data_IF_807963621267
#
_entry.id   IF_807963621267
#
_cell.length_a   1.000
_cell.length_b   1.000
_cell.length_c   1.000
_cell.angle_alpha   90.00
_cell.angle_beta   90.00
_cell.angle_gamma   90.00
#
_symmetry.space_group_name_H-M   'P 1'
#
loop_
_entity.id
_entity.type
_entity.pdbx_description
1 polymer ?
#
# COMPACT_ATOMS: atom_id res chain seq x y z
N UNK A 1 12.91 -13.79 -18.92
CA UNK A 1 11.63 -13.64 -19.02
C UNK A 1 11.27 -12.76 -18.84
N UNK A 2 10.21 -11.86 -20.08
CA UNK A 2 9.88 -10.92 -20.23
C UNK A 2 8.50 -10.46 -19.24
N UNK A 3 8.67 -9.66 -18.88
CA UNK A 3 7.82 -8.40 -18.18
C UNK A 3 6.75 -8.19 -18.89
N UNK A 4 5.32 -8.54 -18.58
CA UNK A 4 3.84 -8.29 -20.00
C UNK A 4 3.37 -6.87 -18.96
N UNK A 5 3.91 -5.52 -19.64
CA UNK A 5 3.14 -5.10 -18.92
C UNK A 5 1.92 -4.63 -19.87
N UNK A 6 0.67 -4.12 -19.21
CA UNK A 6 -0.57 -3.67 -19.02
C UNK A 6 -0.63 -2.19 -18.37
N UNK A 7 -1.51 -1.10 -19.07
CA UNK A 7 -1.43 0.21 -18.49
C UNK A 7 -2.84 0.30 -17.78
N UNK A 8 -2.76 0.90 -16.35
CA UNK A 8 -4.21 1.28 -15.96
C UNK A 8 -3.38 2.46 -14.57
N UNK A 9 -4.15 3.60 -14.32
CA UNK A 9 -3.53 4.77 -13.87
C UNK A 9 -4.20 5.41 -12.37
N UNK A 10 -3.19 4.67 -11.13
CA UNK A 10 -3.27 4.92 -10.06
C UNK A 10 -1.99 4.42 -9.60
N UNK A 11 -1.05 5.76 -8.28
CA UNK A 11 -0.13 4.66 -7.78
C UNK A 11 -0.37 3.70 -7.55
N UNK A 12 -0.96 2.17 -7.31
CA UNK A 12 -0.48 1.45 -6.39
C UNK A 12 0.50 0.83 -6.73
N UNK A 13 1.63 0.10 -5.63
CA UNK A 13 2.70 -0.68 -5.43
C UNK A 13 1.81 -1.71 -5.14
N UNK A 14 1.72 -2.57 -5.80
CA UNK A 14 2.38 -4.54 -5.71
C UNK A 14 1.39 -4.78 -4.67
N UNK A 15 0.17 -5.07 -4.90
CA UNK A 15 -0.34 -6.22 -4.21
C UNK A 15 -0.24 -7.81 -4.58
N UNK A 16 0.82 -8.16 -3.49
CA UNK A 16 1.34 -9.34 -4.10
C UNK A 16 0.15 -10.53 -3.93
N UNK A 17 0.06 -11.10 -5.14
CA UNK A 17 -1.36 -11.94 -5.11
C UNK A 17 -0.80 -13.51 -5.07
N UNK A 18 -0.64 -14.50 -4.33
CA UNK A 18 -0.63 -15.68 -4.65
C UNK A 18 -1.90 -16.32 -4.50
N UNK A 19 -2.01 -16.85 -6.12
CA UNK A 19 -3.13 -17.68 -6.63
C UNK A 19 -2.08 -18.93 -6.96
N UNK A 20 -2.87 -19.92 -6.08
CA UNK A 20 -2.53 -21.55 -6.62
C UNK A 20 -3.77 -21.40 -7.48
N UNK A 21 -3.03 -22.71 -8.77
CA UNK A 21 -3.55 -23.06 -9.35
C UNK A 21 -4.74 -23.40 -10.16
N UNK A 22 -6.12 -23.15 -9.67
CA UNK A 22 -7.14 -23.33 -9.73
C UNK A 22 -7.77 -22.77 -11.07
N UNK A 23 -8.01 -22.96 -12.32
CA UNK A 23 -8.66 -22.46 -13.58
C UNK A 23 -10.25 -21.77 -12.71
N UNK A 24 -10.04 -20.39 -12.78
CA UNK A 24 -11.14 -19.48 -12.65
C UNK A 24 -12.07 -19.63 -13.83
N UNK A 25 -13.15 -20.29 -14.15
CA UNK A 25 -14.13 -20.21 -15.03
C UNK A 25 -14.69 -18.70 -15.14
N UNK A 26 -14.26 -18.05 -16.66
CA UNK A 26 -14.67 -17.05 -16.46
C UNK A 26 -15.89 -16.20 -16.78
N UNK A 27 -16.60 -16.05 -15.48
CA UNK A 27 -17.70 -15.30 -15.15
C UNK A 27 -17.66 -14.18 -16.03
N UNK A 28 -19.06 -13.92 -16.57
CA UNK A 28 -19.40 -12.76 -17.23
C UNK A 28 -19.18 -11.37 -16.25
N UNK A 29 -18.42 -10.59 -16.79
CA UNK A 29 -18.41 -9.31 -15.99
C UNK A 29 -19.47 -8.42 -15.21
N UNK A 30 -19.82 -8.85 -13.83
CA UNK A 30 -20.30 -8.02 -13.27
C UNK A 30 -20.89 -6.63 -13.15
N UNK A 31 -21.68 -5.54 -13.76
CA UNK A 31 -21.69 -4.22 -13.54
C UNK A 31 -21.18 -4.03 -12.43
N UNK A 32 -20.10 -2.83 -12.41
CA UNK A 32 -20.23 -2.80 -11.25
C UNK A 32 -21.47 -1.50 -10.79
N UNK A 33 -21.90 -1.55 -9.31
CA UNK A 33 -22.83 -0.84 -8.49
C UNK A 33 -22.98 0.45 -9.30
N UNK A 34 -22.06 1.18 -9.96
CA UNK A 34 -21.93 2.67 -10.27
C UNK A 34 -22.01 2.54 -11.55
N UNK A 35 -22.69 1.82 -12.34
CA UNK A 35 -22.79 2.34 -13.75
C UNK A 35 -21.48 1.83 -14.31
N UNK A 36 -20.53 1.92 -13.81
CA UNK A 36 -18.96 1.75 -14.72
C UNK A 36 -18.96 0.43 -15.47
N UNK A 37 -19.01 0.41 -16.60
CA UNK A 37 -18.99 -0.71 -17.57
C UNK A 37 -17.57 -1.29 -17.67
N UNK A 38 -17.44 -2.62 -17.54
CA UNK A 38 -15.98 -3.21 -17.72
C UNK A 38 -15.87 -2.83 -19.10
N UNK A 39 -14.94 -2.60 -19.00
CA UNK A 39 -13.75 -1.97 -20.80
C UNK A 39 -13.16 -3.32 -21.15
N UNK A 40 -13.58 -4.03 -22.01
CA UNK A 40 -12.51 -5.08 -22.57
C UNK A 40 -11.74 -4.62 -22.78
N UNK A 41 -10.23 -5.45 -22.75
CA UNK A 41 -8.35 -4.66 -23.04
C UNK A 41 -8.92 -3.87 -24.61
N UNK A 42 -9.08 -4.73 -25.64
CA UNK A 42 -9.39 -4.45 -27.04
C UNK A 42 -10.03 -2.80 -27.39
N UNK A 43 -11.01 -2.85 -26.47
CA UNK A 43 -11.72 -1.48 -26.55
C UNK A 43 -11.29 0.12 -26.12
N UNK A 44 -10.19 -0.27 -25.33
CA UNK A 44 -9.57 0.73 -24.42
C UNK A 44 -8.61 1.55 -25.51
N UNK A 45 -8.74 2.63 -25.07
CA UNK A 45 -8.39 4.11 -25.85
C UNK A 45 -6.90 4.14 -25.60
N UNK A 46 -5.65 3.92 -24.34
CA UNK A 46 -4.51 4.22 -24.36
C UNK A 46 -4.48 5.31 -23.42
N UNK A 47 -5.69 5.73 -22.42
CA UNK A 47 -5.95 6.45 -21.78
C UNK A 47 -5.54 5.83 -20.11
N UNK A 48 -5.82 4.69 -20.26
CA UNK A 48 -5.44 3.94 -18.79
C UNK A 48 -4.09 3.98 -18.33
N UNK A 49 -4.43 3.91 -16.80
CA UNK A 49 -3.10 3.78 -15.59
C UNK A 49 -2.48 2.43 -16.41
N UNK A 50 -0.94 2.82 -15.83
CA UNK A 50 -0.07 1.23 -15.87
C UNK A 50 -0.33 0.66 -14.65
N UNK A 51 -0.50 -0.32 -14.67
CA UNK A 51 -0.24 -1.67 -13.75
C UNK A 51 1.64 -2.21 -14.52
N UNK A 52 2.10 -2.44 -13.04
CA UNK A 52 3.33 -3.38 -13.32
C UNK A 52 2.74 -4.65 -12.41
N UNK A 53 3.09 -6.13 -13.28
CA UNK A 53 2.92 -7.48 -12.31
C UNK A 53 3.60 -8.07 -12.78
N UNK A 54 4.49 -8.56 -11.31
CA UNK A 54 5.33 -9.90 -11.51
C UNK A 54 5.21 -11.15 -11.11
N UNK A 55 5.38 -12.43 -10.79
CA UNK A 55 5.42 -13.66 -11.03
C UNK A 55 6.47 -13.81 -9.68
N UNK A 56 7.33 -12.58 -9.28
CA UNK A 56 8.63 -13.00 -9.06
C UNK A 56 8.25 -12.91 -7.44
N UNK A 57 8.26 -13.73 -6.56
CA UNK A 57 7.81 -13.56 -5.19
C UNK A 57 8.98 -13.39 -4.48
N UNK A 58 10.00 -12.55 -4.70
CA UNK A 58 10.99 -12.07 -3.85
C UNK A 58 11.46 -10.74 -3.32
N UNK A 59 12.52 -10.47 -2.82
CA UNK A 59 13.03 -8.82 -2.86
C UNK A 59 13.24 -8.29 -4.06
N UNK A 60 14.07 -9.09 -4.76
CA UNK A 60 14.24 -8.79 -6.77
C UNK A 60 13.18 -8.52 -7.06
N UNK A 61 11.80 -9.20 -7.20
CA UNK A 61 10.58 -8.72 -7.75
C UNK A 61 10.03 -7.54 -6.99
N UNK A 62 9.92 -7.23 -5.81
CA UNK A 62 9.73 -6.30 -5.17
C UNK A 62 10.21 -5.07 -5.71
N UNK A 63 11.75 -5.22 -5.71
CA UNK A 63 12.46 -4.05 -6.27
C UNK A 63 12.29 -3.40 -7.57
N UNK A 64 11.98 -4.58 -8.36
CA UNK A 64 11.55 -4.64 -9.96
C UNK A 64 10.31 -3.82 -9.92
N UNK A 65 9.62 -4.52 -9.18
CA UNK A 65 8.04 -3.52 -9.46
C UNK A 65 7.91 -1.88 -9.47
N UNK A 66 9.21 -1.67 -7.93
CA UNK A 66 9.23 -0.38 -7.20
C UNK A 66 9.70 0.34 -8.41
N UNK A 67 10.92 -0.05 -8.98
CA UNK A 67 11.51 0.76 -10.34
C UNK A 67 10.67 1.10 -10.91
N UNK A 68 9.66 0.70 -12.10
CA UNK A 68 8.42 0.80 -12.34
C UNK A 68 7.95 2.01 -11.97
N UNK A 69 7.73 2.36 -11.05
CA UNK A 69 6.90 3.22 -10.12
C UNK A 69 7.41 4.83 -10.04
N UNK A 70 8.61 4.42 -9.81
CA UNK A 70 9.82 4.92 -8.35
C UNK A 70 9.96 6.26 -9.24
N UNK A 71 9.67 7.02 -10.64
CA UNK A 71 10.25 8.49 -11.08
C UNK A 71 9.26 9.10 -10.71
N UNK A 72 8.21 8.72 -10.28
CA UNK A 72 7.36 9.92 -9.46
C UNK A 72 7.64 10.50 -8.17
N UNK A 73 8.19 8.92 -7.32
CA UNK A 73 8.36 9.66 -5.76
C UNK A 73 9.72 10.97 -5.69
N UNK A 74 9.41 11.66 -5.02
CA UNK A 74 10.59 12.83 -5.06
C UNK A 74 10.64 13.06 -3.64
N UNK A 75 11.93 13.69 -3.02
CA UNK A 75 11.72 13.92 -1.33
C UNK A 75 12.19 13.25 -0.22
N UNK A 76 11.24 13.62 0.67
CA UNK A 76 11.09 12.89 1.71
C UNK A 76 9.95 11.90 1.64
N UNK A 77 10.31 10.61 1.85
CA UNK A 77 9.37 9.34 1.18
C UNK A 77 9.11 8.91 2.89
N UNK A 78 7.59 9.11 2.72
CA UNK A 78 6.50 7.49 3.79
C UNK A 78 6.60 6.63 3.09
N UNK A 79 6.79 5.26 3.67
CA UNK A 79 6.41 3.77 2.94
C UNK A 79 5.47 3.71 3.92
N UNK A 80 4.33 3.13 3.53
CA UNK A 80 3.04 2.78 4.14
C UNK A 80 2.86 1.83 3.98
N UNK A 81 2.94 0.39 5.68
CA UNK A 81 3.16 -0.54 5.18
C UNK A 81 2.37 -1.18 6.38
N UNK A 82 1.68 -2.51 6.29
CA UNK A 82 1.47 -2.79 7.14
C UNK A 82 2.39 -3.96 8.07
N UNK A 83 2.09 -3.20 9.40
CA UNK A 83 3.67 -3.58 10.59
C UNK A 83 3.04 -4.68 11.59
N UNK A 84 1.91 -5.20 10.76
CA UNK A 84 1.21 -6.51 11.82
C UNK A 84 1.00 -6.22 13.32
N UNK A 85 -0.29 -7.12 14.02
CA UNK A 85 -0.25 -7.01 15.18
C UNK A 85 0.98 -7.95 16.14
N UNK A 86 1.48 -8.00 17.25
CA UNK A 86 2.50 -8.68 17.82
C UNK A 86 2.53 -10.78 17.33
N UNK A 87 3.39 -10.56 16.31
CA UNK A 87 3.33 -11.85 15.90
C UNK A 87 2.33 -12.14 14.96
N UNK A 88 1.84 -11.55 14.62
CA UNK A 88 0.30 -11.64 13.72
C UNK A 88 0.95 -11.85 12.21
N UNK A 89 0.42 -12.92 11.53
CA UNK A 89 0.60 -13.41 10.16
C UNK A 89 0.04 -12.58 9.28
N UNK A 90 0.51 -12.47 7.89
CA UNK A 90 -0.01 -11.76 6.84
C UNK A 90 0.74 -10.02 6.68
N UNK A 91 1.91 -10.24 7.18
CA UNK A 91 3.19 -9.11 6.94
C UNK A 91 3.70 -9.05 5.46
N UNK A 92 4.03 -8.13 4.58
CA UNK A 92 5.46 -8.09 3.65
C UNK A 92 6.15 -8.72 4.45
N UNK A 93 7.31 -9.69 4.15
CA UNK A 93 8.76 -10.25 4.75
C UNK A 93 9.22 -9.01 4.72
N UNK A 94 9.96 -8.89 6.10
CA UNK A 94 10.54 -7.79 6.51
C UNK A 94 11.82 -7.53 5.46
N UNK A 95 12.53 -9.05 5.30
CA UNK A 95 13.56 -9.27 4.21
C UNK A 95 13.87 -8.30 3.10
N UNK A 96 12.37 -8.30 2.38
CA UNK A 96 12.07 -7.55 1.21
C UNK A 96 11.91 -6.26 1.37
N UNK A 97 11.19 -5.56 1.79
CA UNK A 97 11.13 -4.33 2.75
C UNK A 97 12.43 -3.96 3.02
N UNK A 98 12.96 -4.31 3.57
CA UNK A 98 14.83 -4.00 4.01
C UNK A 98 15.72 -4.08 2.69
N UNK A 99 15.76 -4.95 1.94
CA UNK A 99 16.34 -4.96 0.64
C UNK A 99 16.25 -3.68 -0.35
N UNK A 100 14.66 -3.53 -0.23
CA UNK A 100 14.17 -2.37 -0.93
C UNK A 100 14.41 -0.96 -0.69
N UNK A 101 14.67 -0.57 0.98
CA UNK A 101 15.18 0.53 1.33
C UNK A 101 16.75 0.38 1.28
N UNK A 102 17.64 -0.73 1.11
CA UNK A 102 18.95 -0.61 1.20
C UNK A 102 19.19 -0.39 -0.15
N UNK A 103 18.45 -0.54 -1.32
CA UNK A 103 18.66 -0.36 -2.86
C UNK A 103 18.37 1.33 -3.44
N UNK A 104 17.08 1.55 -2.94
CA UNK A 104 16.21 3.07 -3.43
C UNK A 104 15.60 3.82 -1.92
N UNK A 105 15.31 3.10 -1.20
CA UNK A 105 14.96 3.99 -0.06
C UNK A 105 15.82 4.47 0.86
N UNK A 106 17.02 4.35 1.17
CA UNK A 106 17.64 4.82 1.72
C UNK A 106 16.95 5.72 3.15
N UNK A 107 17.03 7.02 1.91
CA UNK A 107 16.53 8.01 3.30
C UNK A 107 14.73 8.05 3.89
N UNK A 108 14.20 7.01 3.44
CA UNK A 108 12.64 6.53 3.83
C UNK A 108 12.55 6.65 4.98
N UNK A 109 11.20 6.82 5.62
CA UNK A 109 10.49 6.05 7.12
C UNK A 109 9.41 5.69 6.51
N UNK A 110 9.23 4.18 7.36
CA UNK A 110 8.25 3.56 7.51
C UNK A 110 7.21 4.62 8.20
N UNK A 111 6.03 4.53 7.65
CA UNK A 111 4.86 5.05 7.71
C UNK A 111 3.36 4.37 8.70
N UNK A 112 2.93 4.82 9.84
CA UNK A 112 2.00 4.43 9.86
C UNK A 112 1.44 4.96 11.15
N UNK A 113 -0.23 4.87 11.23
CA UNK A 113 -1.17 5.29 12.17
C UNK A 113 -1.58 4.21 13.73
N UNK A 114 -1.87 4.97 14.31
CA UNK A 114 -2.41 4.02 15.59
C UNK A 114 -3.71 3.73 14.64
N UNK A 115 -4.04 2.59 15.91
CA UNK A 115 -5.20 1.60 15.34
C UNK A 115 -6.27 2.47 16.02
N UNK A 116 -7.65 2.54 15.70
CA UNK A 116 -8.99 3.03 16.32
C UNK A 116 -9.59 2.14 17.54
N UNK A 117 -9.07 1.13 17.13
CA UNK A 117 -9.71 -0.16 17.50
C UNK A 117 -8.79 -0.57 18.54
N UNK A 118 -8.99 -1.09 20.09
CA UNK A 118 -8.11 -1.74 20.71
C UNK A 118 -7.18 -2.45 20.60
N UNK A 119 -5.95 -2.91 21.17
CA UNK A 119 -5.02 -3.87 20.88
C UNK A 119 -3.76 -3.47 20.28
N UNK A 120 -2.93 -4.44 20.50
CA UNK A 120 -1.24 -3.95 20.11
C UNK A 120 -0.22 -2.78 19.74
N UNK A 121 -1.77 -1.79 19.14
CA UNK A 121 -1.55 -0.59 17.76
C UNK A 121 -1.84 0.62 18.44
N UNK A 122 -2.85 0.24 19.47
CA UNK A 122 -4.08 0.72 20.04
C UNK A 122 -3.60 2.49 20.13
N UNK A 123 -2.17 2.61 21.03
CA UNK A 123 -1.37 3.63 21.59
C UNK A 123 -0.46 3.44 21.18
N UNK A 124 0.31 4.54 21.28
CA UNK A 124 1.73 4.91 20.71
C UNK A 124 2.77 4.37 21.17
N UNK A 125 2.93 4.33 22.40
CA UNK A 125 3.64 3.20 23.54
C UNK A 125 3.22 1.76 22.81
N UNK A 126 2.37 1.16 22.60
CA UNK A 126 1.74 -0.25 22.34
C UNK A 126 2.53 -0.22 21.09
N UNK A 127 2.23 0.64 20.07
CA UNK A 127 2.46 0.76 19.01
C UNK A 127 3.80 0.42 18.72
N UNK A 128 4.90 1.12 19.28
CA UNK A 128 6.59 1.27 19.50
C UNK A 128 6.83 -0.02 19.80
N UNK A 129 6.09 -0.76 20.73
CA UNK A 129 6.90 -2.07 21.50
C UNK A 129 6.43 -3.09 20.32
N UNK A 130 5.30 -2.76 19.71
CA UNK A 130 4.57 -3.76 18.60
C UNK A 130 5.75 -3.95 17.68
N UNK A 131 6.66 -2.75 17.21
CA UNK A 131 7.16 -2.55 15.97
C UNK A 131 8.76 -3.67 16.47
N UNK A 132 9.00 -2.98 17.55
CA UNK A 132 10.57 -3.74 17.97
C UNK A 132 10.30 -5.48 18.33
N UNK A 133 8.79 -6.18 18.77
CA UNK A 133 8.87 -7.28 18.41
C UNK A 133 8.32 -8.02 17.22
N UNK A 134 7.82 -7.06 16.17
CA UNK A 134 7.57 -7.25 15.07
C UNK A 134 9.12 -7.38 13.73
N UNK A 135 10.30 -7.00 14.65
CA UNK A 135 11.55 -6.58 14.26
C UNK A 135 11.63 -5.35 12.87
N UNK A 136 10.13 -3.94 13.26
CA UNK A 136 10.41 -3.07 12.04
C UNK A 136 11.39 -2.04 12.63
N UNK A 137 13.08 -2.59 12.73
CA UNK A 137 13.81 -1.58 14.09
C UNK A 137 14.99 -0.99 12.49
N UNK A 138 15.31 -1.89 11.32
CA UNK A 138 16.22 -1.62 10.33
C UNK A 138 15.91 0.29 9.76
N UNK A 139 14.81 0.58 9.64
CA UNK A 139 14.93 1.97 9.30
C UNK A 139 13.85 2.84 10.58
N UNK A 140 14.00 3.85 10.69
CA UNK A 140 13.09 5.06 11.19
C UNK A 140 11.32 4.63 10.83
N UNK A 141 10.70 4.60 12.10
CA UNK A 141 9.07 4.23 11.88
C UNK A 141 8.81 5.57 12.50
N UNK A 142 7.96 6.12 11.97
CA UNK A 142 6.90 7.11 12.25
C UNK A 142 5.50 6.99 12.26
N UNK A 143 4.75 7.52 13.09
CA UNK A 143 3.54 7.13 13.59
C UNK A 143 2.69 8.51 13.60
N UNK A 144 2.26 8.26 12.42
CA UNK A 144 1.64 9.56 11.79
C UNK A 144 0.94 10.79 13.18
N UNK A 145 0.19 10.02 13.88
CA UNK A 145 -0.83 10.76 14.59
C UNK A 145 -0.49 10.48 16.27
N UNK A 146 0.81 10.16 15.95
CA UNK A 146 1.27 10.24 17.85
C UNK A 146 1.49 11.77 18.17
N UNK A 147 1.31 12.36 18.02
CA UNK A 147 1.04 13.78 18.52
C UNK A 147 -0.02 14.47 18.39
N UNK A 148 -0.41 14.65 17.29
CA UNK A 148 -1.80 15.14 17.05
C UNK A 148 -2.62 14.66 15.84
N UNK A 149 -3.58 15.17 15.33
CA UNK A 149 -4.15 14.84 13.86
C UNK A 149 -4.68 16.52 13.32
N UNK A 150 -4.34 16.65 11.71
CA UNK A 150 -4.66 17.58 11.10
C UNK A 150 -5.64 16.98 10.36
N UNK A 151 -6.55 18.17 9.84
CA UNK A 151 -7.25 18.47 9.21
C UNK A 151 -7.47 18.70 7.94
N UNK A 152 -7.23 18.18 6.62
CA UNK A 152 -7.31 18.42 5.64
C UNK A 152 -8.39 18.80 4.58
N UNK A 153 -8.83 19.68 3.84
CA UNK A 153 -9.52 19.65 2.80
C UNK A 153 -9.72 18.21 1.47
N UNK A 154 -10.81 17.88 1.52
CA UNK A 154 -11.14 17.05 0.42
C UNK A 154 -11.55 17.82 -0.92
N UNK A 155 -10.71 18.12 -1.74
CA UNK A 155 -10.96 18.99 -3.50
C UNK A 155 -12.07 17.69 -3.88
N UNK A 156 -13.25 18.53 -4.49
CA UNK A 156 -13.43 17.23 -5.51
C UNK A 156 -14.19 15.89 -4.10
N UNK A 157 -14.59 15.98 -3.29
CA UNK A 157 -14.63 14.89 -2.42
C UNK A 157 -16.12 15.01 -2.91
N UNK A 158 -17.03 13.85 -2.79
CA UNK A 158 -18.38 13.29 -2.76
C UNK A 158 -19.15 13.76 -1.56
N UNK A 159 -18.50 12.78 -0.49
CA UNK A 159 -19.19 12.44 0.54
C UNK A 159 -18.33 13.63 1.70
N UNK A 160 -17.64 13.77 1.94
CA UNK A 160 -16.66 14.29 2.76
C UNK A 160 -15.78 15.31 2.57
N UNK A 161 -15.69 16.86 2.78
CA UNK A 161 -15.43 18.01 2.35
C UNK A 161 -13.64 18.41 3.26
N UNK A 162 -13.90 17.37 4.41
CA UNK A 162 -12.41 17.60 4.86
C UNK A 162 -12.53 16.28 5.46
N UNK A 163 -11.07 15.48 6.10
CA UNK A 163 -10.57 14.47 6.56
C UNK A 163 -9.66 14.56 7.68
N UNK A 164 -9.86 14.01 8.23
CA UNK A 164 -8.29 14.24 9.31
C UNK A 164 -7.63 12.99 9.47
N UNK A 165 -5.89 13.63 9.41
CA UNK A 165 -4.81 12.59 9.05
C UNK A 165 -4.10 12.62 10.34
N UNK A 166 -2.96 11.90 10.30
CA UNK A 166 -1.87 12.19 11.68
C UNK A 166 -1.38 13.68 11.05
N UNK A 167 -0.88 14.36 12.21
CA UNK A 167 -0.14 15.78 11.79
C UNK A 167 1.18 15.33 11.13
N UNK A 168 2.15 14.46 10.99
CA UNK A 168 3.47 14.15 10.16
C UNK A 168 3.15 13.67 9.29
N UNK A 169 1.97 13.44 8.71
CA UNK A 169 1.43 13.23 6.98
C UNK A 169 2.05 14.19 6.14
N UNK A 170 2.30 15.62 6.80
CA UNK A 170 2.15 16.37 6.07
C UNK A 170 3.71 16.59 5.54
N UNK A 171 4.56 16.38 6.50
CA UNK A 171 6.45 15.89 6.58
C UNK A 171 7.01 15.61 5.25
N UNK A 172 5.78 14.62 4.99
CA UNK A 172 6.45 13.62 3.13
C UNK A 172 6.00 14.30 2.50
N UNK A 173 7.01 14.40 1.34
CA UNK A 173 6.80 14.72 -0.37
C UNK A 173 6.19 13.37 -1.32
N UNK A 174 6.47 12.23 -0.78
CA UNK A 174 5.73 11.00 -1.31
C UNK A 174 5.65 10.35 -0.26
N UNK A 175 4.55 9.37 -1.01
CA UNK A 175 3.86 7.99 -0.23
C UNK A 175 4.11 6.90 -1.11
N UNK A 176 4.53 6.07 -0.66
CA UNK A 176 4.76 4.53 -1.27
C UNK A 176 4.06 3.81 -0.14
N UNK A 177 2.61 3.64 -0.95
CA UNK A 177 2.29 2.67 -0.17
C UNK A 177 1.81 0.72 -0.60
N UNK A 178 2.97 0.27 0.16
CA UNK A 178 3.50 -0.95 -0.29
C UNK A 178 2.14 -2.05 1.22
N UNK A 179 1.76 -2.76 0.54
CA UNK A 179 0.65 -3.44 0.93
C UNK A 179 0.49 -4.51 0.38
N UNK A 180 -0.22 -5.94 1.46
CA UNK A 180 -0.85 -6.93 1.40
C UNK A 180 -1.87 -7.02 1.37
N UNK A 181 -2.63 -7.30 0.17
CA UNK A 181 -3.39 -7.30 -0.45
C UNK A 181 -4.44 -8.49 0.62
N UNK A 182 -5.77 -8.21 0.81
CA UNK A 182 -6.56 -9.29 1.99
C UNK A 182 -7.84 -8.79 1.73
N UNK A 183 -8.93 -9.74 2.02
CA UNK A 183 -10.34 -9.52 2.70
C UNK A 183 -10.60 -8.05 3.97
N UNK A 184 -11.65 -7.59 3.93
CA UNK A 184 -11.78 -6.95 4.85
C UNK A 184 -13.53 -7.13 5.34
N UNK A 185 -13.55 -7.04 6.51
CA UNK A 185 -14.81 -7.41 6.89
C UNK A 185 -16.20 -6.25 6.38
N UNK A 186 -15.84 -4.94 6.82
CA UNK A 186 -16.26 -3.83 6.55
C UNK A 186 -16.35 -3.14 5.12
N UNK A 187 -15.19 -3.23 5.23
CA UNK A 187 -14.85 -2.78 3.37
C UNK A 187 -15.03 -3.36 2.29
N UNK A 188 -15.22 -4.95 2.25
CA UNK A 188 -14.48 -5.68 1.06
C UNK A 188 -13.68 -5.97 0.91
N UNK A 189 -12.51 -5.72 0.67
CA UNK A 189 -11.28 -5.88 0.56
C UNK A 189 -10.26 -4.70 2.08
N UNK A 190 -8.96 -4.82 2.01
CA UNK A 190 -8.21 -4.12 2.68
C UNK A 190 -6.50 -4.20 2.00
N UNK A 191 -5.77 -3.22 2.16
CA UNK A 191 -4.21 -3.19 1.84
C UNK A 191 -4.01 -1.82 1.68
N UNK A 192 -4.73 -0.76 0.89
CA UNK A 192 -4.22 0.58 -0.18
C UNK A 192 -5.28 1.24 0.01
N UNK A 193 -6.67 0.93 0.73
CA UNK A 193 -7.40 2.13 0.83
C UNK A 193 -7.54 2.77 1.80
#
# INVERSE_FOLDING_TARGET
NQMTMKRISTIMIASLFVMGTTAVAQSDPVPGKNGNKYVPYEERTGNESIVYFTRNLSAEGLIEAYEQVSANIKGHTGVKLHTGEQNGPNIIPREWVKALFRKDLSDANIVETNTYYEGDRYTTEQHRRTLKVNGWTFCPVDILDEEDTLTLPVHGGKWFGKMSVGSHTTDYNSLVVLTHFKGHTQGGFGGSN
#
